data_IF_066887246443
#
_entry.id   IF_066887246443
#
_cell.length_a   1.000
_cell.length_b   1.000
_cell.length_c   1.000
_cell.angle_alpha   90.00
_cell.angle_beta   90.00
_cell.angle_gamma   90.00
#
_symmetry.space_group_name_H-M   'P 1'
#
loop_
_entity.id
_entity.type
_entity.pdbx_description
1 polymer ?
#
# COMPACT_ATOMS: atom_id res chain seq x y z
N UNK A 1 -6.61 -19.85 -10.44
CA UNK A 1 -7.33 -18.85 -8.93
C UNK A 1 -7.14 -17.65 -9.01
N UNK A 2 -8.21 -16.74 -9.45
CA UNK A 2 -8.22 -15.74 -9.27
C UNK A 2 -8.17 -15.14 -8.41
N UNK A 3 -7.16 -14.38 -7.35
CA UNK A 3 -7.03 -13.49 -6.03
C UNK A 3 -8.14 -12.36 -5.92
N UNK A 4 -9.41 -13.01 -6.40
CA UNK A 4 -10.10 -11.56 -6.07
C UNK A 4 -10.04 -10.95 -4.74
N UNK A 5 -9.75 -9.53 -4.53
CA UNK A 5 -9.59 -9.14 -3.35
C UNK A 5 -8.13 -8.49 -2.55
N UNK A 6 -7.86 -7.44 -2.08
CA UNK A 6 -7.14 -7.18 -1.71
C UNK A 6 -6.89 -7.63 -0.05
N UNK A 7 -5.96 -8.22 0.55
CA UNK A 7 -5.83 -8.57 1.98
C UNK A 7 -5.61 -7.29 2.81
N UNK A 8 -6.48 -7.07 3.33
CA UNK A 8 -6.85 -6.03 4.66
C UNK A 8 -6.13 -5.64 5.00
N UNK A 9 -5.14 -6.59 5.75
CA UNK A 9 -3.31 -6.26 6.46
C UNK A 9 -2.91 -5.14 5.47
N UNK A 10 -2.65 -5.40 4.15
CA UNK A 10 -1.43 -4.78 3.47
C UNK A 10 -2.02 -3.62 3.06
N UNK A 11 -3.46 -3.25 2.76
CA UNK A 11 -3.52 -1.91 2.15
C UNK A 11 -4.95 -1.13 3.21
N UNK A 12 -4.57 0.22 3.50
CA UNK A 12 -4.98 0.70 4.90
C UNK A 12 -6.49 0.36 4.25
N UNK A 13 -7.24 -0.16 5.41
CA UNK A 13 -8.97 -0.26 5.03
C UNK A 13 -9.55 1.32 5.02
N UNK A 14 -10.54 0.97 4.48
CA UNK A 14 -11.54 2.59 4.58
C UNK A 14 -12.32 3.13 5.56
N UNK A 15 -12.00 2.00 6.79
CA UNK A 15 -12.95 2.46 7.91
C UNK A 15 -12.06 3.60 8.83
N UNK A 16 -12.53 4.40 8.93
CA UNK A 16 -11.56 5.48 9.15
C UNK A 16 -11.37 6.82 8.16
N UNK A 17 -11.01 6.52 6.84
CA UNK A 17 -10.68 6.88 5.84
C UNK A 17 -12.06 7.91 5.13
N UNK A 18 -13.20 7.33 4.99
CA UNK A 18 -14.05 8.61 5.33
C UNK A 18 -13.72 10.28 5.54
N UNK A 19 -13.27 10.26 6.24
CA UNK A 19 -12.70 11.44 7.61
C UNK A 19 -11.99 11.99 6.60
N UNK A 20 -11.04 11.17 5.78
CA UNK A 20 -10.01 11.79 4.86
C UNK A 20 -10.78 12.63 3.31
N UNK A 21 -11.75 12.69 3.01
CA UNK A 21 -12.08 12.80 2.14
C UNK A 21 -12.57 14.32 2.26
N UNK A 22 -11.91 14.75 1.04
CA UNK A 22 -12.18 16.36 0.90
C UNK A 22 -10.63 17.11 1.51
N UNK A 23 -9.55 16.48 1.93
CA UNK A 23 -8.10 16.49 2.70
C UNK A 23 -7.43 16.46 1.64
N UNK A 24 -6.17 17.27 1.67
CA UNK A 24 -4.57 16.53 0.77
C UNK A 24 -4.68 15.22 0.74
N UNK A 25 -4.98 14.51 2.09
CA UNK A 25 -4.51 13.01 2.05
C UNK A 25 -5.60 12.34 1.02
N UNK A 26 -6.57 12.61 1.00
CA UNK A 26 -7.18 12.07 -0.21
C UNK A 26 -6.62 11.56 -1.67
N UNK A 27 -6.11 12.56 -2.05
CA UNK A 27 -5.11 11.99 -3.36
C UNK A 27 -4.12 11.11 -2.95
N UNK A 28 -3.26 10.33 -2.08
CA UNK A 28 -2.68 9.30 -1.74
C UNK A 28 -3.60 8.60 -1.34
N UNK A 29 -4.27 8.52 -0.79
CA UNK A 29 -5.22 7.52 -0.55
C UNK A 29 -5.95 6.81 -1.67
N UNK A 30 -6.42 7.91 -2.55
CA UNK A 30 -6.82 7.32 -3.84
C UNK A 30 -5.99 6.63 -4.57
N UNK A 31 -4.41 6.70 -4.49
CA UNK A 31 -4.01 6.11 -5.04
C UNK A 31 -3.46 4.40 -4.35
N UNK A 32 -3.71 4.53 -3.36
CA UNK A 32 -3.64 2.84 -2.82
C UNK A 32 -5.20 2.02 -2.86
N UNK A 33 -6.14 2.86 -3.26
CA UNK A 33 -7.63 2.27 -3.71
C UNK A 33 -7.23 2.25 -5.39
N UNK A 34 -6.26 2.84 -5.96
CA UNK A 34 -6.18 2.59 -7.48
C UNK A 34 -6.20 0.96 -7.55
N UNK A 35 -6.85 0.31 -8.54
CA UNK A 35 -6.71 -1.10 -9.33
C UNK A 35 -5.25 -1.64 -9.28
N UNK A 36 -4.81 -0.52 -10.18
CA UNK A 36 -2.79 -0.79 -10.59
C UNK A 36 -2.13 -0.80 -9.39
N UNK A 37 -1.88 -0.02 -8.10
CA UNK A 37 -1.14 -0.29 -7.18
C UNK A 37 -1.29 -1.81 -6.27
N UNK A 38 -2.96 -2.28 -6.61
CA UNK A 38 -3.38 -3.26 -6.02
C UNK A 38 -2.66 -4.75 -6.56
N UNK A 39 -2.94 -4.23 -7.97
CA UNK A 39 -2.11 -5.51 -8.84
C UNK A 39 -0.85 -5.48 -8.84
N UNK A 40 0.00 -4.43 -8.23
CA UNK A 40 1.37 -4.70 -8.56
C UNK A 40 1.42 -5.05 -7.29
N UNK A 41 1.13 -5.03 -6.41
CA UNK A 41 1.15 -5.42 -4.56
C UNK A 41 0.96 -6.95 -5.01
N UNK A 42 -0.16 -6.95 -5.33
CA UNK A 42 -0.66 -9.00 -5.57
C UNK A 42 0.43 -9.52 -6.63
N UNK A 43 0.68 -9.00 -7.08
CA UNK A 43 1.85 -9.58 -8.17
C UNK A 43 2.95 -9.90 -7.78
N UNK A 44 3.72 -9.11 -6.98
CA UNK A 44 4.80 -9.10 -6.18
C UNK A 44 4.48 -10.18 -4.80
N UNK A 45 3.22 -10.10 -4.62
CA UNK A 45 3.18 -11.19 -3.19
C UNK A 45 2.97 -12.17 -3.82
N UNK A 46 2.53 -12.65 -4.94
CA UNK A 46 2.40 -13.97 -6.13
C UNK A 46 3.86 -14.28 -6.03
N UNK A 47 4.66 -13.70 -6.80
CA UNK A 47 5.84 -13.74 -7.18
C UNK A 47 6.90 -14.39 -6.01
N UNK A 48 6.78 -13.95 -4.89
CA UNK A 48 7.97 -13.43 -3.95
C UNK A 48 7.26 -14.72 -2.57
N UNK A 49 5.70 -14.67 -2.54
CA UNK A 49 5.04 -15.52 -1.37
C UNK A 49 5.87 -16.52 -0.87
N UNK A 50 6.50 -17.78 -2.16
CA UNK A 50 6.61 -18.68 -1.67
C UNK A 50 8.18 -18.94 -0.91
N UNK A 51 8.93 -17.73 -1.29
CA UNK A 51 10.39 -17.91 -0.40
C UNK A 51 10.19 -17.91 1.21
N UNK A 52 8.85 -17.23 1.19
CA UNK A 52 9.17 -16.85 2.77
C UNK A 52 7.86 -18.76 3.16
N UNK A 53 7.77 -19.54 2.78
CA UNK A 53 7.08 -20.64 3.34
C UNK A 53 7.91 -21.10 4.35
N UNK A 54 9.49 -21.21 4.18
CA UNK A 54 10.35 -22.28 5.31
C UNK A 54 11.04 -20.97 6.18
N UNK A 55 10.13 -21.07 7.44
CA UNK A 55 11.05 -20.02 8.75
C UNK A 55 12.04 -20.87 9.24
N UNK A 56 13.30 -19.84 9.29
CA UNK A 56 14.71 -20.75 9.80
C UNK A 56 13.85 -20.69 11.88
N UNK A 57 14.20 -21.59 12.16
CA UNK A 57 14.18 -22.32 13.47
C UNK A 57 14.60 -21.78 15.04
N UNK A 58 15.53 -20.96 14.59
CA UNK A 58 16.11 -20.02 15.15
C UNK A 58 16.04 -18.57 15.24
N UNK A 59 14.81 -18.39 14.38
CA UNK A 59 14.03 -16.66 14.80
C UNK A 59 14.82 -15.88 13.77
N UNK A 60 15.82 -16.36 12.85
CA UNK A 60 16.82 -15.59 11.85
C UNK A 60 15.81 -15.43 10.42
N UNK A 61 16.20 -14.67 9.84
CA UNK A 61 16.02 -14.45 8.41
C UNK A 61 16.95 -14.16 7.38
N UNK A 62 16.40 -14.51 6.27
CA UNK A 62 17.44 -14.75 5.10
C UNK A 62 17.62 -13.14 4.54
N UNK A 63 18.66 -12.71 4.45
CA UNK A 63 19.20 -11.47 4.31
C UNK A 63 18.35 -10.87 2.63
N UNK A 64 17.90 -11.76 1.82
CA UNK A 64 17.23 -11.64 0.51
C UNK A 64 15.93 -10.75 1.06
N UNK A 65 15.32 -11.28 2.14
CA UNK A 65 14.45 -11.05 2.14
C UNK A 65 13.57 -8.82 2.70
N UNK A 66 14.93 -8.70 3.57
CA UNK A 66 15.07 -7.40 3.87
C UNK A 66 15.29 -6.59 1.73
N UNK A 67 15.82 -7.12 1.59
CA UNK A 67 16.10 -6.67 -0.34
C UNK A 67 14.54 -6.75 -0.60
N UNK A 68 13.95 -7.98 -0.91
CA UNK A 68 12.22 -7.89 -0.86
C UNK A 68 11.72 -6.49 -0.53
N UNK A 69 11.37 -6.19 0.71
CA UNK A 69 11.07 -5.67 1.45
C UNK A 69 11.55 -4.05 1.31
N UNK A 70 12.57 -4.19 0.50
CA UNK A 70 12.98 -2.49 0.02
C UNK A 70 12.30 -2.76 -1.34
N UNK A 71 12.03 -3.64 -1.81
CA UNK A 71 11.33 -3.81 -3.52
C UNK A 71 9.99 -3.42 -2.94
N UNK A 72 9.22 -3.93 -2.22
CA UNK A 72 7.81 -3.86 -1.90
C UNK A 72 7.84 -2.29 -1.34
N UNK A 73 8.44 -1.57 -0.16
CA UNK A 73 8.20 -0.40 -0.68
C UNK A 73 8.72 0.66 -1.38
N UNK A 74 9.75 0.13 -1.84
CA UNK A 74 9.54 1.28 -4.10
C UNK A 74 8.28 0.93 -4.38
N UNK A 75 7.28 0.02 -4.40
CA UNK A 75 6.26 -0.17 -5.14
C UNK A 75 5.21 1.16 -4.25
N UNK A 76 5.48 1.29 -3.32
CA UNK A 76 4.31 2.43 -2.49
C UNK A 76 4.94 3.51 -2.75
N UNK A 77 5.66 4.20 -2.90
CA UNK A 77 6.42 5.29 -3.15
C UNK A 77 6.13 5.74 -4.66
N UNK A 78 6.42 4.53 -5.45
CA UNK A 78 6.54 5.18 -7.04
C UNK A 78 5.54 5.23 -7.70
N UNK A 79 4.61 5.68 -7.29
CA UNK A 79 3.48 6.38 -7.76
C UNK A 79 3.04 7.86 -7.80
N UNK A 80 3.55 8.71 -6.71
CA UNK A 80 3.88 9.98 -6.74
C UNK A 80 5.00 10.64 -6.74
N UNK A 81 4.95 12.08 -7.44
CA UNK A 81 5.51 12.86 -7.76
C UNK A 81 5.86 13.95 -6.61
N UNK A 82 4.78 13.98 -5.60
CA UNK A 82 5.08 14.70 -4.40
C UNK A 82 5.45 14.20 -3.18
N UNK A 83 6.12 13.18 -3.21
CA UNK A 83 6.84 12.05 -2.32
C UNK A 83 7.08 13.01 -0.83
N UNK A 84 8.38 14.25 -1.14
CA UNK A 84 8.64 15.51 -0.60
C UNK A 84 7.87 16.04 0.41
N UNK A 85 6.64 16.36 -0.62
CA UNK A 85 5.42 17.45 -0.41
C UNK A 85 4.76 16.39 1.21
N UNK A 86 4.32 15.14 0.55
CA UNK A 86 3.57 14.43 1.51
C UNK A 86 4.27 14.54 3.09
N UNK A 87 5.39 14.49 3.09
CA UNK A 87 6.45 13.80 4.01
C UNK A 87 6.11 14.88 4.84
N UNK A 88 6.69 16.37 4.24
CA UNK A 88 6.46 17.33 5.11
C UNK A 88 5.41 18.08 5.87
N UNK A 89 3.96 17.58 4.97
CA UNK A 89 2.77 17.55 5.07
C UNK A 89 2.79 16.68 6.70
N UNK A 90 2.79 15.27 6.59
CA UNK A 90 2.84 14.40 7.68
C UNK A 90 3.82 14.90 8.94
N UNK A 91 4.75 15.29 9.23
CA UNK A 91 5.57 15.92 9.38
C UNK A 91 5.32 17.62 10.37
N UNK A 92 4.25 17.96 9.61
CA UNK A 92 4.10 19.12 10.17
C UNK A 92 2.27 18.89 10.72
N UNK A 93 2.21 18.03 10.50
CA UNK A 93 1.04 17.35 11.04
C UNK A 93 1.27 16.56 12.53
N UNK A 94 2.26 15.62 12.40
CA UNK A 94 2.83 14.83 13.98
C UNK A 94 3.18 15.95 14.96
N UNK A 95 3.79 16.87 14.22
CA UNK A 95 4.05 18.14 15.29
C UNK A 95 2.79 19.11 16.08
N UNK A 96 1.61 19.26 15.11
CA UNK A 96 0.64 19.69 15.36
C UNK A 96 0.17 19.18 16.80
N UNK A 97 -0.19 17.59 16.31
CA UNK A 97 -0.78 16.47 16.95
C UNK A 97 -0.09 16.44 18.49
N UNK A 98 0.76 16.44 18.57
CA UNK A 98 2.09 15.86 19.82
C UNK A 98 1.60 16.16 21.43
N UNK A 99 0.79 17.82 21.45
CA UNK A 99 -0.04 17.94 22.89
C UNK A 99 -1.68 18.08 22.70
N UNK A 100 -2.02 17.40 21.36
CA UNK A 100 -3.36 17.35 21.34
C UNK A 100 -4.18 16.03 21.83
N UNK A 101 -5.36 15.91 22.79
CA UNK A 101 -5.97 14.82 23.08
C UNK A 101 -6.24 14.14 22.46
N UNK A 102 -6.65 12.80 22.10
CA UNK A 102 -7.14 11.96 20.83
C UNK A 102 -8.53 12.08 19.92
N UNK A 103 -9.05 12.94 21.01
CA UNK A 103 -10.52 13.17 20.61
C UNK A 103 -10.72 14.56 20.29
N UNK A 104 -9.73 15.41 20.17
CA UNK A 104 -9.36 17.03 19.73
C UNK A 104 -9.29 16.88 17.99
N UNK A 105 -10.02 18.11 17.38
CA UNK A 105 -9.65 18.26 16.16
C UNK A 105 -8.59 18.84 15.67
N UNK A 106 -8.32 18.65 14.88
CA UNK A 106 -6.78 19.27 14.03
C UNK A 106 -6.79 20.62 14.41
N UNK A 107 -5.83 21.38 14.73
CA UNK A 107 -5.26 22.85 14.69
C UNK A 107 -5.33 23.65 13.26
N UNK A 108 -5.53 22.83 12.09
CA UNK A 108 -5.47 23.36 10.79
C UNK A 108 -6.32 24.21 9.93
N UNK A 109 -5.87 24.85 9.19
CA UNK A 109 -6.54 25.64 8.83
C UNK A 109 -8.30 25.23 7.99
N UNK A 110 -9.50 25.45 8.78
CA UNK A 110 -10.54 24.64 8.46
C UNK A 110 -10.64 24.35 6.59
N UNK A 111 -10.10 24.71 5.93
CA UNK A 111 -10.61 24.42 4.01
C UNK A 111 -9.89 23.23 3.74
N UNK A 112 -8.66 22.60 4.51
CA UNK A 112 -7.73 21.46 4.21
C UNK A 112 -8.25 20.11 5.18
N UNK A 113 -8.40 20.45 6.28
CA UNK A 113 -8.91 18.97 7.44
C UNK A 113 -9.62 19.19 8.26
N UNK A 114 -10.88 19.80 7.56
CA UNK A 114 -12.23 19.97 8.78
C UNK A 114 -12.88 18.58 9.03
N UNK A 115 -13.10 18.55 10.32
CA UNK A 115 -13.86 17.55 10.78
C UNK A 115 -12.53 16.33 11.33
N UNK A 116 -11.75 16.23 11.17
CA UNK A 116 -10.16 15.29 11.26
C UNK A 116 -10.10 15.55 12.84
N UNK A 117 -10.24 14.23 13.77
CA UNK A 117 -9.63 14.26 15.05
C UNK A 117 -7.73 13.81 15.05
N UNK A 118 -7.27 13.84 16.37
CA UNK A 118 -6.07 13.62 16.38
C UNK A 118 -5.91 12.22 16.09
N UNK A 119 -7.27 11.73 17.10
CA UNK A 119 -7.01 9.85 16.47
C UNK A 119 -7.32 9.07 15.65
N UNK A 120 -7.91 10.15 14.64
CA UNK A 120 -8.05 9.42 12.91
C UNK A 120 -7.00 9.59 12.01
N UNK A 121 -6.45 10.66 12.55
CA UNK A 121 -4.46 10.79 12.45
C UNK A 121 -3.63 9.99 12.65
N UNK A 122 -3.82 9.52 13.75
CA UNK A 122 -2.74 8.52 14.39
C UNK A 122 -2.75 7.38 13.58
N UNK A 123 -4.63 6.92 13.77
CA UNK A 123 -4.83 5.76 12.79
C UNK A 123 -4.67 5.75 11.34
N UNK A 124 -4.58 6.88 10.83
CA UNK A 124 -3.97 6.87 9.41
C UNK A 124 -2.59 6.66 9.40
N UNK A 125 -1.65 7.29 10.15
CA UNK A 125 0.01 7.43 10.15
C UNK A 125 0.24 5.82 10.48
N UNK A 126 -0.77 5.26 11.33
CA UNK A 126 -0.20 4.20 11.32
C UNK A 126 -0.28 2.86 10.51
N UNK A 127 -1.61 3.23 9.91
CA UNK A 127 -1.81 2.45 8.79
C UNK A 127 -1.02 2.61 7.41
N UNK A 128 -0.49 3.54 7.48
CA UNK A 128 0.60 3.98 6.44
C UNK A 128 2.51 3.46 6.70
N UNK A 129 2.47 3.76 7.90
CA UNK A 129 3.45 2.92 8.33
C UNK A 129 3.71 1.90 8.45
N UNK A 130 2.62 1.10 9.04
CA UNK A 130 2.52 -0.40 8.34
C UNK A 130 3.36 -1.45 7.24
N UNK A 131 3.83 -0.65 6.32
CA UNK A 131 4.18 -0.92 5.22
C UNK A 131 5.44 -0.65 5.70
N UNK A 132 6.24 0.14 6.26
CA UNK A 132 7.74 0.32 6.85
C UNK A 132 8.13 -0.39 7.91
N UNK A 133 6.95 -1.61 8.49
CA UNK A 133 7.39 -2.69 9.35
C UNK A 133 7.53 -3.68 8.91
N UNK A 134 9.33 -4.18 8.74
CA UNK A 134 9.66 -5.41 8.38
C UNK A 134 8.66 -6.73 8.82
N UNK A 135 8.20 -6.52 10.16
CA UNK A 135 7.45 -7.86 10.88
C UNK A 135 6.42 -7.81 9.96
N UNK A 136 5.39 -6.94 9.92
CA UNK A 136 4.10 -7.00 9.21
C UNK A 136 4.19 -7.19 7.84
N UNK A 137 5.09 -6.73 7.31
CA UNK A 137 5.37 -7.26 5.67
C UNK A 137 5.63 -8.99 5.81
N UNK A 138 6.64 -9.22 7.31
CA UNK A 138 6.70 -10.85 6.88
C UNK A 138 5.76 -11.92 6.97
N UNK A 139 4.47 -10.69 8.34
CA UNK A 139 3.22 -11.56 8.33
C UNK A 139 3.05 -11.85 7.39
N UNK A 140 2.77 -10.73 6.20
CA UNK A 140 1.77 -11.14 4.90
C UNK A 140 2.63 -11.87 4.28
N UNK A 141 3.31 -11.99 3.77
CA UNK A 141 4.21 -12.97 2.96
C UNK A 141 3.86 -14.26 3.67
N UNK A 142 4.24 -14.46 4.62
CA UNK A 142 4.58 -15.63 5.20
C UNK A 142 2.54 -16.00 5.22
N UNK A 143 1.94 -15.42 5.43
CA UNK A 143 0.50 -15.58 5.59
C UNK A 143 0.05 -16.33 4.13
N UNK A 144 0.27 -15.85 2.97
CA UNK A 144 0.51 -15.61 1.41
C UNK A 144 1.34 -16.95 1.35
N UNK A 145 2.25 -17.53 1.90
CA UNK A 145 2.72 -18.68 1.46
C UNK A 145 2.72 -19.58 1.86
N UNK A 146 1.57 -19.70 2.90
CA UNK A 146 0.77 -20.97 3.59
C UNK A 146 -0.44 -21.09 3.33
N UNK A 147 -1.22 -20.44 1.76
CA UNK A 147 -2.61 -20.27 1.31
C UNK A 147 -3.34 -19.50 2.71
N UNK A 148 -3.07 -18.94 4.24
CA UNK A 148 -3.99 -18.77 4.88
C UNK A 148 -4.60 -16.89 4.50
N UNK A 149 -3.99 -16.44 3.84
CA UNK A 149 -4.75 -15.34 3.20
C UNK A 149 -5.74 -15.44 2.86
N UNK A 150 -7.01 -15.61 3.62
CA UNK A 150 -8.20 -15.14 3.67
C UNK A 150 -8.95 -14.05 2.26
N UNK A 151 -8.97 -14.62 1.31
CA UNK A 151 -10.10 -13.80 0.52
C UNK A 151 -10.81 -12.72 1.07
N UNK A 152 -10.40 -11.82 1.13
CA UNK A 152 -11.17 -10.64 1.53
C UNK A 152 -12.24 -10.18 0.63
N UNK A 153 -13.18 -10.88 1.13
CA UNK A 153 -14.45 -10.28 -0.22
C UNK A 153 -14.84 -9.44 0.49
N UNK A 154 -14.57 -8.03 -0.16
CA UNK A 154 -14.97 -6.82 -0.59
C UNK A 154 -15.91 -7.12 -0.49
N UNK A 155 -16.90 -6.57 0.09
CA UNK A 155 -18.47 -6.40 0.95
C UNK A 155 -18.29 -4.90 -0.85
N UNK A 156 -18.23 -5.10 -1.81
CA UNK A 156 -18.85 -4.59 -2.74
C UNK A 156 -20.49 -4.03 -1.83
N UNK A 157 -20.15 -2.47 -1.66
CA UNK A 157 -21.07 -1.81 -0.95
C UNK A 157 -22.74 -1.66 -2.47
N UNK A 158 -23.09 -3.20 -2.31
CA UNK A 158 -24.46 -3.07 -2.42
C UNK A 158 -25.54 -2.16 -1.93
N UNK A 159 -25.26 -1.03 -1.78
CA UNK A 159 -26.31 -0.47 -1.51
C UNK A 159 -27.12 -0.73 -3.03
N UNK A 160 -28.06 -1.53 -1.93
CA UNK A 160 -29.36 -1.29 -2.55
C UNK A 160 -30.59 -0.34 -2.23
N UNK A 161 -29.66 0.86 -3.09
CA UNK A 161 -30.86 1.61 -3.39
C UNK A 161 -31.88 1.22 -3.50
N UNK A 162 -32.82 1.35 -2.49
CA UNK A 162 -33.94 1.27 -2.84
C UNK A 162 -34.60 2.23 -4.05
N UNK A 163 -35.29 2.23 -4.71
CA UNK A 163 -35.59 2.84 -6.21
C UNK A 163 -37.25 2.69 -5.67
N UNK A 164 -37.69 3.81 -5.42
CA UNK A 164 -39.10 4.14 -5.60
C UNK A 164 -40.01 3.55 -7.10
N UNK A 165 -39.91 2.89 -7.15
CA UNK A 165 -40.84 2.07 -8.37
C UNK A 165 -41.44 3.08 -9.24
N UNK A 166 -40.71 4.25 -10.22
CA UNK A 166 -41.53 4.92 -10.67
C UNK A 166 -40.95 4.81 -12.66
N UNK A 167 -42.41 4.28 -13.20
CA UNK A 167 -41.76 3.25 -14.44
C UNK A 167 -41.49 4.61 -15.72
N UNK A 168 -40.67 4.22 -16.26
CA UNK A 168 -40.83 5.21 -17.96
C UNK A 168 -39.64 4.79 -18.92
N UNK A 169 -40.05 3.96 -19.82
CA UNK A 169 -38.87 3.19 -20.49
C UNK A 169 -38.33 4.35 -21.42
N UNK A 170 -36.81 4.15 -21.79
CA UNK A 170 -36.28 4.74 -22.67
C UNK A 170 -34.84 4.71 -23.10
N UNK A 171 -35.00 3.81 -24.06
CA UNK A 171 -33.71 2.82 -24.65
C UNK A 171 -32.66 3.70 -25.33
N UNK A 172 -31.91 3.50 -25.06
CA UNK A 172 -30.51 4.47 -25.58
C UNK A 172 -29.32 3.83 -25.07
N UNK A 173 -28.55 2.43 -25.46
CA UNK A 173 -27.26 2.10 -25.65
C UNK A 173 -26.47 2.95 -26.32
N UNK A 174 -25.10 3.55 -25.49
CA UNK A 174 -23.52 3.95 -26.34
C UNK A 174 -22.66 3.76 -25.15
N UNK A 175 -21.64 2.62 -25.55
CA UNK A 175 -20.23 3.15 -25.54
C UNK A 175 -19.94 3.01 -24.41
N UNK A 176 -19.34 1.39 -23.92
CA UNK A 176 -18.47 1.70 -22.97
C UNK A 176 -16.93 2.23 -23.69
N UNK A 177 -15.91 2.91 -22.58
CA UNK A 177 -14.82 3.43 -23.21
C UNK A 177 -14.03 2.28 -22.92
N UNK A 178 -13.10 1.91 -23.90
CA UNK A 178 -11.85 0.98 -23.83
C UNK A 178 -10.71 1.12 -23.00
N UNK A 179 -10.21 0.25 -22.19
CA UNK A 179 -9.49 0.22 -21.39
C UNK A 179 -8.07 1.25 -21.54
N UNK A 180 -7.58 2.26 -20.87
CA UNK A 180 -6.53 3.15 -21.00
C UNK A 180 -5.12 2.37 -20.82
N UNK A 181 -4.38 2.07 -21.84
CA UNK A 181 -3.11 0.72 -21.60
C UNK A 181 -2.21 1.87 -21.20
N UNK A 182 -1.24 1.77 -20.09
CA UNK A 182 -0.28 2.79 -20.01
C UNK A 182 1.01 1.50 -20.35
N UNK A 183 1.78 2.22 -21.27
CA UNK A 183 3.12 1.24 -21.19
C UNK A 183 4.07 1.49 -20.09
N UNK A 184 4.12 -0.01 -19.57
CA UNK A 184 5.02 -0.71 -18.57
C UNK A 184 6.33 -0.19 -19.45
N UNK A 185 7.18 0.83 -17.83
CA UNK A 185 8.46 0.71 -18.46
C UNK A 185 9.24 -0.69 -18.38
N UNK A 186 10.41 -0.75 -19.33
CA UNK A 186 10.98 -2.32 -19.80
C UNK A 186 11.96 -2.15 -18.49
N UNK A 187 11.38 -2.98 -17.28
CA UNK A 187 12.71 -3.42 -16.47
C UNK A 187 14.06 -3.99 -17.00
N UNK A 188 15.08 -3.21 -17.42
CA UNK A 188 16.44 -3.50 -18.17
C UNK A 188 16.67 -4.58 -17.32
N UNK A 189 16.57 -5.89 -17.04
CA UNK A 189 16.96 -6.87 -16.48
C UNK A 189 18.09 -7.83 -17.07
N UNK A 190 19.12 -6.85 -17.29
CA UNK A 190 20.50 -7.11 -17.79
C UNK A 190 21.89 -6.76 -17.18
N UNK A 191 21.72 -7.49 -15.97
CA UNK A 191 23.28 -8.14 -15.75
C UNK A 191 23.00 -9.15 -14.91
N UNK A 192 23.00 -10.56 -15.79
CA UNK A 192 23.70 -12.11 -15.21
C UNK A 192 24.56 -12.19 -14.35
N UNK A 193 24.50 -12.21 -12.98
CA UNK A 193 25.71 -12.94 -11.98
C UNK A 193 26.28 -14.23 -12.60
N UNK A 194 26.97 -14.45 -13.12
CA UNK A 194 27.39 -16.04 -13.63
C UNK A 194 27.81 -16.15 -12.12
N UNK A 195 27.51 -17.45 -12.01
CA UNK A 195 28.34 -17.97 -10.52
C UNK A 195 29.74 -19.03 -11.37
N UNK A 196 30.73 -18.40 -10.41
CA UNK A 196 32.12 -18.42 -10.24
C UNK A 196 32.55 -17.04 -10.45
N UNK A 197 32.19 -15.56 -10.22
CA UNK A 197 33.25 -14.70 -9.70
C UNK A 197 33.62 -14.50 -8.43
N UNK A 198 34.96 -14.99 -8.93
CA UNK A 198 36.08 -15.10 -7.60
C UNK A 198 36.42 -13.72 -7.29
N UNK A 199 36.16 -12.71 -6.12
CA UNK A 199 37.12 -11.52 -6.42
C UNK A 199 37.78 -11.69 -5.61
N UNK A 200 39.17 -10.92 -5.96
CA UNK A 200 40.37 -10.45 -5.18
C UNK A 200 40.29 -9.77 -4.13
N UNK A 201 41.05 -10.39 -2.76
CA UNK A 201 40.60 -9.81 -1.24
C UNK A 201 41.85 -8.92 -1.17
N UNK A 202 42.17 -7.78 -1.69
CA UNK A 202 43.35 -6.95 -1.25
C UNK A 202 43.28 -6.49 0.40
N UNK A 203 43.90 -7.48 0.98
CA UNK A 203 44.06 -7.05 2.81
C UNK A 203 45.25 -6.05 2.46
N UNK A 204 45.06 -4.37 2.75
CA UNK A 204 45.83 -3.62 3.20
C UNK A 204 46.62 -3.84 4.96
N UNK A 205 47.68 -4.14 5.15
CA UNK A 205 48.09 -4.23 6.33
C UNK A 205 48.82 -2.59 6.62
N UNK A 206 48.28 -1.89 7.42
CA UNK A 206 49.25 -0.80 8.05
C UNK A 206 50.34 -1.12 8.33
N UNK A 207 51.12 -0.26 8.43
CA UNK A 207 52.75 0.35 8.53
C UNK A 207 52.62 0.98 10.11
#
# INVERSE_FOLDING_TARGET
MELTHSNPQLVPQERGLELLTGTPFHRFLRGFQEGVFQEEVDDFVKEHASEFAVLCMDGSYPVHWNQLHQEYKAILWFQDSDKDQFLEMCHAMVRACDSLPEDAFLPVPPSEFSGMTVGAFHHFMSALTASEEFEAFLQVMCAAATGMLQPTVLLSASTEVLTPSGSSAGAGALGAPAPVSWPRPALDREQGYQAGSTFPATVYLPT
#
